data_IF_763238386352
#
_entry.id   IF_763238386352
#
_cell.length_a   1.000
_cell.length_b   1.000
_cell.length_c   1.000
_cell.angle_alpha   90.00
_cell.angle_beta   90.00
_cell.angle_gamma   90.00
#
_symmetry.space_group_name_H-M   'P 1'
#
loop_
_entity.id
_entity.type
_entity.pdbx_description
1 polymer ?
#
# COMPACT_ATOMS: atom_id res chain seq x y z
N UNK A 1 30.07 -18.18 -17.59
CA UNK A 1 30.23 -16.63 -17.62
C UNK A 1 29.22 -15.60 -18.10
N UNK A 2 28.73 -16.16 -18.92
CA UNK A 2 27.03 -15.59 -19.46
C UNK A 2 26.10 -15.20 -18.48
N UNK A 3 26.11 -15.95 -17.45
CA UNK A 3 24.84 -15.91 -16.47
C UNK A 3 24.82 -15.40 -15.10
N UNK A 4 26.20 -14.64 -15.30
CA UNK A 4 26.07 -13.51 -14.44
C UNK A 4 25.94 -12.24 -14.94
N UNK A 5 25.73 -11.91 -16.23
CA UNK A 5 26.04 -10.84 -16.54
C UNK A 5 24.59 -11.04 -16.98
N UNK A 6 23.55 -11.43 -17.03
CA UNK A 6 21.72 -11.39 -16.80
C UNK A 6 21.34 -10.96 -15.79
N UNK A 7 22.13 -11.59 -14.48
CA UNK A 7 21.97 -11.10 -13.45
C UNK A 7 22.21 -9.01 -13.20
N UNK A 8 22.91 -8.89 -13.47
CA UNK A 8 22.91 -7.79 -13.36
C UNK A 8 22.29 -6.59 -13.74
N UNK A 9 22.06 -6.71 -15.15
CA UNK A 9 20.82 -6.29 -15.84
C UNK A 9 19.61 -6.07 -15.20
N UNK A 10 19.09 -7.17 -14.70
CA UNK A 10 18.06 -6.99 -13.62
C UNK A 10 17.47 -6.10 -12.24
N UNK A 11 19.10 -6.66 -12.04
CA UNK A 11 18.70 -5.22 -10.84
C UNK A 11 19.12 -4.08 -10.63
N UNK A 12 19.93 -3.30 -11.89
CA UNK A 12 20.09 -2.10 -12.56
C UNK A 12 18.89 -1.19 -12.71
N UNK A 13 17.33 -2.21 -13.09
CA UNK A 13 16.13 -1.71 -13.36
C UNK A 13 15.35 -1.34 -12.44
N UNK A 14 15.46 -1.98 -11.18
CA UNK A 14 14.58 -1.53 -9.73
C UNK A 14 15.22 -0.49 -9.20
N UNK A 15 16.48 0.10 -9.54
CA UNK A 15 16.95 1.67 -8.82
C UNK A 15 16.42 2.58 -9.31
N UNK A 16 15.89 2.90 -10.67
CA UNK A 16 15.48 4.62 -11.11
C UNK A 16 14.14 4.24 -11.46
N UNK A 17 13.34 4.83 -10.25
CA UNK A 17 12.09 4.92 -10.45
C UNK A 17 11.41 6.07 -9.53
N UNK A 18 11.89 6.93 -8.60
CA UNK A 18 11.14 7.58 -7.60
C UNK A 18 11.60 8.94 -8.49
N UNK A 19 10.72 9.13 -9.46
CA UNK A 19 10.03 10.25 -10.48
C UNK A 19 9.66 10.68 -9.55
N UNK A 20 8.58 11.53 -8.85
CA UNK A 20 7.74 12.28 -8.42
C UNK A 20 7.71 13.31 -10.06
N UNK A 21 6.50 12.96 -10.61
CA UNK A 21 5.93 13.41 -11.72
C UNK A 21 4.88 14.37 -11.16
N UNK A 22 4.93 14.77 -9.93
CA UNK A 22 4.22 16.19 -9.21
C UNK A 22 5.06 17.47 -9.91
N UNK A 23 4.45 18.39 -10.50
CA UNK A 23 4.57 19.75 -10.58
C UNK A 23 5.70 19.92 -11.69
N UNK A 24 5.54 19.53 -13.11
CA UNK A 24 6.82 19.93 -14.36
C UNK A 24 5.81 20.33 -15.17
N UNK A 25 4.58 19.95 -15.66
CA UNK A 25 4.26 20.59 -16.93
C UNK A 25 3.57 21.35 -16.69
N UNK A 26 3.70 22.59 -16.02
CA UNK A 26 3.17 24.24 -16.37
C UNK A 26 4.07 24.82 -17.05
N UNK A 27 5.35 24.34 -16.79
CA UNK A 27 6.81 24.73 -17.98
C UNK A 27 6.01 24.77 -19.27
N UNK A 28 6.07 23.64 -20.34
CA UNK A 28 6.01 23.75 -21.04
C UNK A 28 5.36 24.41 -22.33
N UNK A 29 4.26 24.56 -21.49
CA UNK A 29 3.10 25.11 -22.88
C UNK A 29 3.43 27.18 -22.67
N UNK A 30 4.36 27.27 -22.22
CA UNK A 30 4.79 29.08 -21.91
C UNK A 30 3.34 29.61 -21.64
N UNK A 31 2.40 29.36 -21.81
CA UNK A 31 1.43 30.07 -21.30
C UNK A 31 0.86 31.04 -20.20
N UNK A 32 0.94 32.42 -20.05
CA UNK A 32 1.22 32.98 -19.18
C UNK A 32 -0.79 32.98 -18.77
N UNK A 33 -0.90 32.08 -17.54
CA UNK A 33 -2.15 31.96 -16.84
C UNK A 33 -2.87 33.44 -16.11
N UNK A 34 -1.56 34.41 -16.09
CA UNK A 34 -2.25 35.48 -15.59
C UNK A 34 -3.23 36.55 -17.28
N UNK A 35 -2.46 35.95 -18.01
CA UNK A 35 -3.30 36.59 -19.56
C UNK A 35 -4.69 35.84 -20.01
N UNK A 36 -4.46 34.44 -19.47
CA UNK A 36 -5.41 33.86 -19.55
C UNK A 36 -6.76 34.43 -18.55
N UNK A 37 -6.77 34.46 -17.11
CA UNK A 37 -7.05 35.41 -16.53
C UNK A 37 -7.84 36.98 -16.76
N UNK A 38 -7.47 37.34 -18.07
CA UNK A 38 -8.16 38.81 -18.32
C UNK A 38 -9.06 38.32 -19.42
N UNK A 39 -9.30 37.10 -20.04
CA UNK A 39 -10.00 36.65 -21.20
C UNK A 39 -11.22 36.69 -20.64
N UNK A 40 -12.48 37.61 -21.48
CA UNK A 40 -14.26 37.17 -21.19
C UNK A 40 -14.32 35.86 -21.05
N UNK A 41 -15.18 35.43 -20.36
CA UNK A 41 -16.11 34.23 -20.13
C UNK A 41 -15.96 32.72 -21.26
N UNK A 42 -16.88 34.04 -22.34
CA UNK A 42 -16.88 33.14 -23.63
C UNK A 42 -15.61 32.39 -24.49
N UNK A 43 -14.58 33.30 -24.04
CA UNK A 43 -12.94 32.92 -24.91
C UNK A 43 -12.49 32.02 -23.57
N UNK A 44 -12.88 32.26 -22.07
CA UNK A 44 -12.19 31.22 -21.09
C UNK A 44 -13.24 29.78 -21.10
N UNK A 45 -14.58 29.40 -21.87
CA UNK A 45 -14.99 28.13 -22.06
C UNK A 45 -14.11 27.01 -22.43
N UNK A 46 -13.34 27.52 -24.01
CA UNK A 46 -12.94 26.20 -24.47
C UNK A 46 -11.59 25.97 -23.57
N UNK A 47 -11.08 26.90 -22.38
CA UNK A 47 -9.61 26.59 -22.00
C UNK A 47 -10.45 25.81 -20.86
N UNK A 48 -11.51 26.01 -20.37
CA UNK A 48 -11.92 25.17 -19.06
C UNK A 48 -12.49 23.28 -19.56
N UNK A 49 -13.32 23.71 -20.77
CA UNK A 49 -12.97 22.15 -21.51
C UNK A 49 -11.92 21.47 -22.09
N UNK A 50 -10.85 22.53 -22.25
CA UNK A 50 -9.72 21.77 -22.42
C UNK A 50 -8.65 21.14 -20.94
N UNK A 51 -9.03 21.79 -19.83
CA UNK A 51 -8.71 21.50 -18.76
C UNK A 51 -9.42 20.40 -17.94
N UNK A 52 -11.06 20.25 -18.09
CA UNK A 52 -11.49 19.21 -17.75
C UNK A 52 -11.17 18.11 -19.03
N UNK A 53 -10.84 17.81 -19.59
CA UNK A 53 -10.78 16.80 -20.42
C UNK A 53 -9.22 16.63 -20.33
N UNK A 54 -8.07 17.41 -19.85
CA UNK A 54 -6.90 17.12 -19.32
C UNK A 54 -7.36 16.51 -18.04
N UNK A 55 -8.05 17.17 -17.32
CA UNK A 55 -8.23 15.89 -15.56
C UNK A 55 -8.84 15.08 -15.98
N UNK A 56 -9.96 14.42 -17.10
CA UNK A 56 -10.12 13.22 -17.12
C UNK A 56 -9.18 12.50 -17.63
N UNK A 57 -8.15 12.84 -18.76
CA UNK A 57 -7.56 11.93 -18.98
C UNK A 57 -6.39 11.61 -18.30
N UNK A 58 -6.14 12.72 -16.88
CA UNK A 58 -4.84 12.25 -15.80
C UNK A 58 -5.87 11.43 -15.02
N UNK A 59 -6.99 11.60 -14.39
CA UNK A 59 -8.03 10.16 -13.58
C UNK A 59 -7.97 8.93 -14.93
N UNK A 60 -7.78 8.54 -15.84
CA UNK A 60 -7.74 7.43 -16.77
C UNK A 60 -6.14 7.21 -16.96
N UNK A 61 -5.04 7.67 -16.35
CA UNK A 61 -3.62 7.39 -16.53
C UNK A 61 -3.68 6.62 -15.44
N UNK A 62 -4.31 7.56 -14.04
CA UNK A 62 -3.89 6.18 -12.30
C UNK A 62 -4.95 5.69 -12.62
N UNK A 63 -5.98 5.38 -13.28
CA UNK A 63 -7.10 4.37 -13.19
C UNK A 63 -5.95 3.72 -13.93
N UNK A 64 -5.40 3.61 -14.85
CA UNK A 64 -4.61 2.57 -15.75
C UNK A 64 -2.91 1.68 -14.94
N UNK A 65 -2.79 2.61 -14.14
CA UNK A 65 -1.69 2.62 -13.26
C UNK A 65 -2.17 1.50 -12.16
N UNK A 66 -3.18 1.54 -11.57
CA UNK A 66 -3.90 1.00 -10.54
C UNK A 66 -3.90 -0.73 -11.15
N UNK A 67 -4.43 -0.83 -12.34
CA UNK A 67 -4.76 -2.14 -13.03
C UNK A 67 -3.24 -2.74 -13.23
N UNK A 68 -2.50 -1.74 -13.72
CA UNK A 68 -0.98 -2.18 -13.99
C UNK A 68 -0.52 -3.06 -12.35
N UNK A 69 -0.52 -2.62 -11.62
CA UNK A 69 -0.38 -3.05 -10.38
C UNK A 69 -1.00 -4.27 -9.74
N UNK A 70 -2.48 -4.20 -10.00
CA UNK A 70 -3.29 -5.25 -10.22
C UNK A 70 -3.05 -6.72 -10.37
N UNK A 71 -2.54 -6.33 -12.12
CA UNK A 71 -1.90 -7.40 -12.92
C UNK A 71 -0.81 -7.96 -11.99
N UNK A 72 0.15 -7.47 -11.89
CA UNK A 72 1.24 -7.09 -11.13
C UNK A 72 1.61 -8.32 -9.82
N UNK A 73 0.25 -7.75 -8.95
CA UNK A 73 0.28 -8.66 -7.73
C UNK A 73 -0.63 -9.94 -8.13
N UNK A 74 -1.21 -9.98 -9.21
CA UNK A 74 -1.87 -11.37 -9.67
C UNK A 74 -0.84 -12.15 -10.14
N UNK A 75 0.35 -11.86 -10.87
CA UNK A 75 1.34 -12.32 -11.02
C UNK A 75 2.25 -13.01 -10.17
N UNK A 76 2.27 -12.33 -9.02
CA UNK A 76 3.52 -12.46 -8.05
C UNK A 76 1.92 -13.92 -6.99
N UNK A 77 1.35 -13.99 -6.90
CA UNK A 77 0.15 -15.24 -6.35
C UNK A 77 0.61 -16.57 -7.51
N UNK A 78 0.49 -16.18 -8.67
CA UNK A 78 0.68 -17.30 -9.53
C UNK A 78 2.27 -17.79 -9.55
N UNK A 79 3.08 -17.04 -9.20
CA UNK A 79 4.54 -17.35 -8.83
C UNK A 79 4.67 -18.10 -7.59
N UNK A 80 3.72 -17.43 -6.29
CA UNK A 80 3.94 -17.98 -5.08
C UNK A 80 3.14 -19.73 -5.17
N UNK A 81 1.90 -19.59 -5.90
CA UNK A 81 1.29 -21.01 -6.12
C UNK A 81 2.79 -21.75 -6.72
N UNK A 82 2.87 -21.48 -7.79
CA UNK A 82 3.97 -22.74 -8.33
C UNK A 82 5.13 -23.01 -7.10
N UNK A 83 5.46 -21.91 -6.76
CA UNK A 83 6.81 -22.58 -5.42
C UNK A 83 6.00 -22.93 -4.51
N UNK A 84 4.70 -23.15 -4.11
CA UNK A 84 3.77 -24.04 -3.42
C UNK A 84 3.66 -25.56 -4.15
N UNK A 85 3.38 -25.78 -5.26
CA UNK A 85 3.50 -26.60 -6.20
C UNK A 85 4.54 -27.53 -5.80
N UNK A 86 6.08 -26.80 -6.23
CA UNK A 86 6.61 -27.36 -6.00
C UNK A 86 7.39 -27.80 -4.61
N UNK A 87 7.41 -27.44 -3.77
CA UNK A 87 7.69 -27.53 -2.36
C UNK A 87 6.41 -29.02 -1.54
N UNK A 88 5.37 -28.43 -2.54
CA UNK A 88 4.61 -30.59 -2.06
C UNK A 88 5.48 -31.34 -2.63
N UNK A 89 5.91 -31.15 -4.07
CA UNK A 89 6.61 -32.57 -4.88
C UNK A 89 7.84 -32.58 -4.24
N UNK A 90 8.68 -31.54 -3.62
CA UNK A 90 9.77 -31.77 -2.96
C UNK A 90 9.48 -32.81 -1.44
N UNK A 91 8.07 -32.66 -0.78
CA UNK A 91 7.68 -33.01 0.17
C UNK A 91 7.56 -34.63 0.10
N UNK A 92 7.18 -35.11 -1.37
CA UNK A 92 6.81 -36.17 -1.54
C UNK A 92 7.66 -36.92 -1.96
N UNK A 93 8.74 -36.31 -2.26
CA UNK A 93 10.39 -37.09 -2.79
C UNK A 93 11.03 -37.14 -1.09
N UNK A 94 10.55 -36.19 -0.43
CA UNK A 94 11.27 -36.66 1.11
C UNK A 94 10.42 -37.74 1.79
N UNK A 95 8.95 -37.91 1.95
CA UNK A 95 8.18 -38.93 2.23
C UNK A 95 8.89 -40.27 1.38
N UNK A 96 9.11 -40.09 0.25
CA UNK A 96 9.27 -41.43 -0.50
C UNK A 96 10.73 -42.26 0.28
N UNK A 97 12.09 -40.68 0.10
CA UNK A 97 12.90 -41.39 0.66
C UNK A 97 12.68 -42.30 2.48
N UNK A 98 12.20 -41.16 3.23
CA UNK A 98 11.87 -41.88 4.58
C UNK A 98 11.18 -43.42 4.21
N UNK A 99 10.57 -43.93 3.30
CA UNK A 99 9.84 -45.07 3.71
C UNK A 99 10.85 -45.89 2.95
N UNK A 100 11.57 -45.67 2.06
CA UNK A 100 12.54 -46.59 1.40
C UNK A 100 13.57 -46.83 2.26
N UNK A 101 14.46 -45.67 2.69
CA UNK A 101 14.80 -46.14 4.35
C UNK A 101 14.62 -47.27 5.45
N UNK A 102 13.38 -46.52 5.47
CA UNK A 102 12.53 -47.41 6.40
C UNK A 102 12.68 -49.19 6.16
N UNK A 103 12.08 -49.54 5.05
CA UNK A 103 12.22 -50.62 4.05
C UNK A 103 13.33 -51.57 3.74
N UNK A 104 14.81 -50.67 4.06
CA UNK A 104 15.86 -51.06 3.93
C UNK A 104 16.45 -51.81 5.99
N UNK A 105 15.72 -50.68 6.00
CA UNK A 105 16.33 -50.71 7.78
C UNK A 105 15.88 -52.15 8.17
N UNK A 106 14.49 -52.21 7.66
CA UNK A 106 13.30 -53.36 8.39
C UNK A 106 13.83 -55.04 7.55
N UNK A 107 14.64 -54.39 6.42
CA UNK A 107 14.57 -56.05 5.97
C UNK A 107 16.17 -56.23 6.05
N UNK A 108 16.91 -55.63 6.95
CA UNK A 108 18.05 -55.87 7.55
C UNK A 108 19.46 -55.36 6.42
N UNK A 109 18.94 -54.21 5.56
CA UNK A 109 20.42 -54.69 4.37
C UNK A 109 20.77 -53.36 4.97
N UNK A 110 20.95 -52.75 5.86
CA UNK A 110 21.08 -51.47 6.02
C UNK A 110 21.81 -51.31 7.78
N UNK A 111 22.70 -51.09 7.40
CA UNK A 111 23.63 -51.06 9.36
C UNK A 111 22.31 -50.13 10.22
N UNK A 112 21.90 -50.29 11.41
CA UNK A 112 20.97 -50.01 12.11
C UNK A 112 21.45 -47.82 12.58
N UNK A 113 22.42 -47.99 12.83
CA UNK A 113 23.34 -46.80 13.58
C UNK A 113 23.35 -45.63 11.54
N UNK A 114 23.43 -46.15 10.78
CA UNK A 114 23.55 -45.51 9.31
C UNK A 114 21.95 -45.12 9.10
N UNK A 115 21.25 -45.90 9.35
CA UNK A 115 19.79 -45.99 9.19
C UNK A 115 18.89 -45.18 9.78
N UNK A 116 19.47 -44.86 11.01
CA UNK A 116 18.79 -43.85 12.11
C UNK A 116 18.88 -42.64 11.80
N UNK A 117 20.87 -42.13 11.28
CA UNK A 117 21.05 -41.02 11.16
C UNK A 117 20.25 -40.38 9.84
N UNK A 118 20.31 -41.50 8.51
CA UNK A 118 19.29 -41.23 7.65
C UNK A 118 18.13 -40.30 7.99
N UNK A 119 17.82 -41.59 8.68
CA UNK A 119 15.80 -41.30 9.08
C UNK A 119 16.08 -39.45 9.71
N UNK A 120 17.08 -39.05 10.64
CA UNK A 120 16.77 -38.26 11.04
C UNK A 120 17.04 -36.88 10.05
N UNK A 121 18.05 -36.76 9.34
CA UNK A 121 18.46 -36.00 8.09
C UNK A 121 16.95 -36.10 7.38
N UNK A 122 16.49 -36.99 7.09
CA UNK A 122 14.76 -36.82 6.22
C UNK A 122 14.06 -36.24 7.24
N UNK A 123 13.81 -36.37 8.24
CA UNK A 123 12.92 -35.36 9.27
C UNK A 123 13.60 -34.22 9.24
N UNK A 124 14.48 -33.74 9.40
CA UNK A 124 14.80 -32.29 9.58
C UNK A 124 14.49 -31.63 8.22
N UNK A 125 14.97 -32.27 7.01
CA UNK A 125 14.84 -31.91 5.66
C UNK A 125 12.94 -31.55 5.64
N UNK A 126 12.37 -32.50 5.71
CA UNK A 126 10.92 -32.56 5.83
C UNK A 126 10.26 -31.20 6.91
N UNK A 127 10.92 -30.86 8.20
CA UNK A 127 10.20 -30.10 8.91
C UNK A 127 11.02 -28.83 8.23
N UNK A 128 11.72 -28.66 7.77
CA UNK A 128 12.61 -27.20 7.03
C UNK A 128 11.49 -27.19 5.72
N UNK A 129 10.82 -27.94 4.51
CA UNK A 129 10.09 -28.28 4.04
C UNK A 129 8.66 -27.72 4.24
N UNK A 130 8.41 -28.18 5.44
CA UNK A 130 6.98 -27.62 5.88
C UNK A 130 6.96 -26.19 6.84
N UNK A 131 8.01 -26.03 7.44
CA UNK A 131 8.49 -24.80 7.68
C UNK A 131 8.33 -23.48 6.32
N UNK A 132 8.84 -24.13 5.01
CA UNK A 132 8.84 -23.39 3.86
C UNK A 132 7.96 -23.58 3.34
N UNK A 133 6.56 -24.28 3.44
CA UNK A 133 5.63 -24.45 2.92
C UNK A 133 4.42 -23.39 3.98
N UNK A 134 4.53 -22.74 4.96
CA UNK A 134 4.09 -21.98 5.39
C UNK A 134 4.57 -20.26 5.72
N UNK A 135 5.80 -20.30 5.65
CA UNK A 135 6.20 -18.86 4.46
C UNK A 135 5.35 -18.54 3.01
N UNK A 136 5.62 -19.34 2.42
CA UNK A 136 4.95 -19.62 0.87
C UNK A 136 3.71 -19.41 1.09
N UNK A 137 2.63 -20.17 2.18
CA UNK A 137 1.20 -19.56 2.40
C UNK A 137 1.16 -18.01 2.83
N UNK A 138 1.55 -17.79 3.95
CA UNK A 138 1.94 -16.39 4.44
C UNK A 138 1.65 -15.24 3.09
N UNK A 139 2.84 -15.60 2.64
CA UNK A 139 2.78 -14.59 1.08
C UNK A 139 2.14 -14.12 0.63
N UNK A 140 1.51 -15.19 0.37
CA UNK A 140 0.20 -15.46 -0.60
C UNK A 140 -1.20 -14.74 -0.06
N UNK A 141 -1.40 -14.94 0.96
CA UNK A 141 -2.21 -14.41 1.63
C UNK A 141 -1.63 -13.17 1.92
N UNK A 142 -1.12 -12.45 2.50
CA UNK A 142 -0.99 -11.24 2.25
C UNK A 142 -0.75 -10.93 1.23
N UNK A 143 -0.38 -10.57 -0.27
CA UNK A 143 -0.59 -10.24 -1.72
C UNK A 143 -2.17 -9.91 -1.66
N UNK A 144 -2.87 -11.29 -1.62
CA UNK A 144 -4.23 -11.32 -1.56
C UNK A 144 -5.31 -10.10 -1.06
N UNK A 145 -4.82 -10.19 0.31
CA UNK A 145 -4.84 -8.44 0.84
C UNK A 145 -4.80 -7.79 -0.21
N UNK A 146 -3.59 -7.04 -0.48
CA UNK A 146 -3.57 -6.55 -1.10
C UNK A 146 -4.38 -6.03 -2.41
N UNK A 147 -4.44 -6.75 -3.50
CA UNK A 147 -5.60 -7.28 -4.18
C UNK A 147 -7.10 -6.73 -4.40
N UNK A 148 -7.07 -7.04 -2.99
CA UNK A 148 -8.37 -6.98 -2.51
C UNK A 148 -8.47 -5.15 -2.08
N UNK A 149 -7.61 -4.75 -1.67
CA UNK A 149 -7.70 -3.33 -1.30
C UNK A 149 -7.89 -2.42 -2.66
N UNK A 150 -6.99 -2.91 -3.54
CA UNK A 150 -6.56 -2.61 -5.04
C UNK A 150 -7.50 -2.12 -5.85
N UNK A 151 -8.31 -3.65 -5.53
CA UNK A 151 -9.63 -3.79 -6.35
C UNK A 151 -10.93 -2.82 -5.80
N UNK A 152 -10.93 -3.00 -4.41
CA UNK A 152 -11.46 -1.62 -4.07
C UNK A 152 -11.63 -0.29 -4.29
N UNK A 153 -9.74 0.07 -4.39
CA UNK A 153 -9.19 1.32 -5.12
C UNK A 153 -9.59 1.25 -6.43
N UNK A 154 -9.82 0.49 -7.11
CA UNK A 154 -9.98 0.66 -8.77
C UNK A 154 -11.29 1.20 -8.90
N UNK A 155 -12.51 0.47 -8.50
CA UNK A 155 -13.41 0.40 -8.58
C UNK A 155 -14.10 1.89 -8.04
N UNK A 156 -13.44 2.53 -6.98
CA UNK A 156 -13.78 4.05 -6.47
C UNK A 156 -12.89 4.75 -7.72
N UNK A 157 -12.41 4.50 -8.29
CA UNK A 157 -11.46 5.67 -9.15
C UNK A 157 -11.99 5.02 -10.86
N UNK A 158 -12.69 4.40 -10.54
CA UNK A 158 -13.66 3.65 -12.27
C UNK A 158 -14.92 4.95 -11.63
N UNK A 159 -15.65 4.93 -10.85
CA UNK A 159 -17.15 5.58 -10.58
C UNK A 159 -16.35 6.97 -10.77
N UNK A 160 -15.50 7.40 -10.29
CA UNK A 160 -14.68 8.69 -10.49
C UNK A 160 -14.62 9.49 -11.65
N UNK A 161 -13.80 8.41 -12.56
CA UNK A 161 -14.06 8.62 -13.75
C UNK A 161 -15.42 8.93 -14.64
N UNK A 162 -16.55 8.28 -14.28
CA UNK A 162 -17.87 7.76 -14.48
C UNK A 162 -18.54 8.87 -14.64
N UNK A 163 -18.01 9.52 -12.92
CA UNK A 163 -18.76 10.46 -12.72
C UNK A 163 -18.71 11.85 -12.90
N UNK A 164 -17.43 12.47 -13.93
CA UNK A 164 -17.18 13.69 -14.41
C UNK A 164 -18.31 14.06 -15.62
N UNK A 165 -18.22 15.15 -15.63
CA UNK A 165 -19.60 15.65 -16.42
C UNK A 165 -18.90 17.17 -16.76
N UNK A 166 -18.30 17.62 -18.19
CA UNK A 166 -18.70 18.72 -18.06
C UNK A 166 -20.14 19.63 -18.17
N UNK A 167 -20.32 20.57 -17.78
CA UNK A 167 -21.16 21.17 -17.97
C UNK A 167 -20.82 22.73 -18.42
N UNK A 168 -21.04 23.26 -19.61
CA UNK A 168 -20.91 24.60 -20.17
C UNK A 168 -21.75 25.73 -19.32
N UNK A 169 -20.76 26.51 -19.01
CA UNK A 169 -21.94 27.90 -18.01
C UNK A 169 -22.53 28.51 -19.25
N UNK A 170 -23.90 28.23 -18.59
CA UNK A 170 -24.71 28.81 -20.05
C UNK A 170 -24.86 30.24 -19.80
N UNK A 171 -24.52 31.38 -20.32
CA UNK A 171 -24.20 32.84 -20.49
C UNK A 171 -25.41 33.05 -19.39
N UNK A 172 -25.30 34.06 -18.68
CA UNK A 172 -26.31 34.44 -17.35
C UNK A 172 -26.86 35.60 -18.62
N UNK A 173 -28.33 35.78 -18.84
CA UNK A 173 -29.09 36.56 -19.97
C UNK A 173 -28.50 38.51 -19.37
N UNK A 174 -27.49 38.40 -20.10
CA UNK A 174 -27.18 40.08 -19.36
C UNK A 174 -28.49 40.60 -19.81
N UNK A 175 -28.60 41.28 -18.52
CA UNK A 175 -29.83 41.86 -18.23
C UNK A 175 -29.25 43.59 -18.51
N UNK A 176 -30.33 44.39 -19.55
CA UNK A 176 -30.17 45.49 -19.85
C UNK A 176 -29.51 46.90 -18.97
N UNK A 177 -29.09 47.94 -19.28
CA UNK A 177 -28.60 48.89 -18.01
C UNK A 177 -29.92 49.52 -17.90
N UNK A 178 -30.04 49.40 -16.53
CA UNK A 178 -31.28 50.38 -15.80
C UNK A 178 -30.73 52.16 -16.58
N UNK A 179 -32.09 52.46 -16.98
CA UNK A 179 -31.98 53.75 -17.08
C UNK A 179 -31.48 54.72 -16.09
N UNK A 180 -30.64 55.34 -15.82
CA UNK A 180 -30.00 56.57 -15.01
C UNK A 180 -31.58 57.43 -14.79
N UNK A 181 -31.83 57.42 -13.12
CA UNK A 181 -32.64 58.39 -12.58
C UNK A 181 -32.10 58.29 -10.96
N UNK A 182 -31.88 59.87 -10.64
CA UNK A 182 -30.67 59.05 -9.39
C UNK A 182 -32.17 60.12 -8.39
N UNK A 183 -31.39 59.89 -7.11
CA UNK A 183 -31.19 60.72 -5.79
C UNK A 183 -31.28 60.03 -4.76
N UNK A 184 -29.93 60.56 -3.81
CA UNK A 184 -29.61 60.21 -2.48
C UNK A 184 -30.48 60.71 -1.60
N UNK A 185 -29.71 60.21 0.20
CA UNK A 185 -29.26 59.47 0.90
C UNK A 185 -30.52 59.39 1.90
N UNK A 186 -30.54 58.47 2.68
CA UNK A 186 -30.55 58.49 3.86
C UNK A 186 -30.26 56.77 4.95
N UNK A 187 -29.35 57.54 6.00
CA UNK A 187 -29.46 57.01 7.27
C UNK A 187 -29.10 55.17 7.87
N UNK A 188 -28.47 55.20 8.64
CA UNK A 188 -27.66 54.35 9.61
C UNK A 188 -28.08 53.14 10.52
N UNK A 189 -27.36 52.37 10.72
CA UNK A 189 -27.49 51.31 12.04
C UNK A 189 -26.90 50.34 11.63
N UNK A 190 -25.31 50.42 12.16
CA UNK A 190 -24.99 49.78 13.56
C UNK A 190 -25.68 48.43 14.07
N UNK A 191 -25.45 47.13 13.62
CA UNK A 191 -25.70 45.85 14.59
C UNK A 191 -24.63 45.08 14.36
N UNK A 192 -23.85 45.50 15.20
CA UNK A 192 -22.89 44.20 15.39
C UNK A 192 -23.64 42.87 15.92
N UNK A 193 -23.28 41.83 15.61
CA UNK A 193 -23.27 40.55 16.54
C UNK A 193 -22.42 39.67 16.44
N UNK A 194 -21.61 39.49 17.79
CA UNK A 194 -20.67 38.49 17.92
C UNK A 194 -21.57 36.89 18.08
N UNK A 195 -20.94 36.10 17.46
CA UNK A 195 -21.53 34.79 17.86
C UNK A 195 -20.35 34.48 18.47
N UNK A 196 -20.03 34.37 19.60
CA UNK A 196 -19.89 33.44 20.77
C UNK A 196 -19.88 31.75 20.64
N UNK A 197 -19.23 31.22 20.16
CA UNK A 197 -19.24 29.96 20.37
C UNK A 197 -18.55 29.36 21.29
N UNK A 198 -19.54 29.01 22.02
CA UNK A 198 -19.05 27.71 23.18
C UNK A 198 -18.44 26.57 22.81
N UNK A 199 -17.15 26.42 23.03
CA UNK A 199 -16.42 24.70 23.24
C UNK A 199 -17.20 24.50 23.90
N UNK A 200 -17.90 23.59 24.04
CA UNK A 200 -18.12 22.58 25.10
C UNK A 200 -16.87 21.11 25.08
N UNK A 201 -16.16 21.52 26.79
CA UNK A 201 -15.54 20.25 26.60
C UNK A 201 -16.53 19.29 27.41
N UNK A 202 -16.63 18.57 26.53
CA UNK A 202 -16.39 16.56 26.76
C UNK A 202 -16.04 15.95 26.81
N UNK A 203 -15.42 15.77 28.42
CA UNK A 203 -14.71 14.41 28.67
C UNK A 203 -15.43 13.50 28.97
N UNK A 204 -15.96 12.81 27.80
CA UNK A 204 -16.75 11.26 27.50
C UNK A 204 -15.19 10.45 27.93
N UNK A 205 -14.97 10.07 29.35
CA UNK A 205 -14.61 9.10 29.83
C UNK A 205 -14.93 7.39 28.70
N UNK A 206 -13.41 7.52 28.37
CA UNK A 206 -13.94 5.87 26.87
C UNK A 206 -13.76 4.69 27.93
N UNK A 207 -14.97 4.13 28.09
CA UNK A 207 -15.01 3.08 28.88
C UNK A 207 -14.52 1.62 27.92
N UNK A 208 -12.94 1.50 28.65
CA UNK A 208 -11.90 -0.03 27.92
C UNK A 208 -13.12 -0.86 27.97
N UNK A 209 -13.21 -1.95 27.07
CA UNK A 209 -13.59 -2.64 27.52
C UNK A 209 -13.27 -3.82 28.79
N UNK A 210 -13.87 -5.02 29.44
CA UNK A 210 -12.81 -5.61 30.22
C UNK A 210 -11.77 -6.12 30.17
N UNK A 211 -11.72 -6.95 29.10
CA UNK A 211 -10.06 -7.63 28.48
C UNK A 211 -9.44 -6.61 28.37
N UNK A 212 -9.13 -5.20 28.54
CA UNK A 212 -8.13 -4.57 28.49
C UNK A 212 -7.46 -4.15 30.15
N UNK A 213 -8.06 -4.30 30.38
CA UNK A 213 -8.16 -3.84 32.58
C UNK A 213 -6.98 -4.86 32.51
N UNK A 214 -5.38 -4.20 32.85
CA UNK A 214 -4.37 -4.58 32.78
C UNK A 214 -4.53 -4.83 34.17
N UNK A 215 -4.64 -5.89 34.72
CA UNK A 215 -5.11 -5.63 36.16
C UNK A 215 -3.38 -5.61 36.76
N UNK A 216 -3.25 -4.29 37.72
CA UNK A 216 -1.86 -3.83 38.62
C UNK A 216 -1.62 -4.91 39.72
N UNK A 217 -0.80 -5.60 38.98
CA UNK A 217 -0.73 -6.93 39.80
C UNK A 217 0.64 -6.02 40.69
N UNK A 218 0.39 -6.56 42.12
CA UNK A 218 0.46 -4.85 42.91
C UNK A 218 2.43 -5.83 44.09
N UNK A 219 2.74 -6.85 42.90
CA UNK A 219 4.03 -8.00 43.63
C UNK A 219 4.70 -7.54 42.88
N UNK A 220 5.56 -6.54 42.47
CA UNK A 220 6.88 -6.15 41.79
C UNK A 220 7.48 -5.22 42.35
N UNK A 221 7.77 -5.13 43.62
CA UNK A 221 8.13 -4.64 44.55
C UNK A 221 9.53 -5.14 45.60
N UNK A 222 10.39 -6.14 45.09
CA UNK A 222 11.66 -6.29 45.55
C UNK A 222 12.48 -6.70 44.95
N UNK A 223 13.67 -5.82 44.37
CA UNK A 223 14.70 -5.97 45.56
C UNK A 223 15.17 -6.99 44.92
N UNK A 224 16.55 -7.09 43.67
CA UNK A 224 17.55 -7.57 43.03
C UNK A 224 18.74 -7.08 42.73
N UNK A 225 19.63 -6.71 43.07
CA UNK A 225 20.75 -6.19 42.74
C UNK A 225 21.88 -7.20 41.77
N UNK A 226 21.85 -6.98 40.55
CA UNK A 226 22.78 -8.12 39.89
C UNK A 226 23.32 -7.49 39.01
N UNK A 227 24.32 -7.16 39.63
CA UNK A 227 25.77 -6.60 39.15
C UNK A 227 25.83 -7.83 37.95
N UNK A 228 26.27 -7.22 36.88
CA UNK A 228 26.65 -7.45 35.78
C UNK A 228 27.86 -7.46 35.60
N UNK A 229 29.03 -7.82 36.13
CA UNK A 229 30.58 -7.70 35.69
C UNK A 229 31.10 -7.91 34.46
N UNK A 230 31.14 -7.12 33.70
CA UNK A 230 31.65 -7.42 32.09
C UNK A 230 32.90 -7.79 32.46
N UNK A 231 33.07 -8.96 32.27
CA UNK A 231 34.68 -9.42 32.31
C UNK A 231 34.85 -9.22 30.53
N UNK A 232 36.29 -8.42 30.54
CA UNK A 232 36.90 -8.20 29.26
C UNK A 232 37.63 -9.47 28.71
N UNK A 233 36.95 -10.22 27.96
CA UNK A 233 37.89 -11.08 27.42
C UNK A 233 39.06 -10.65 26.21
N UNK A 234 40.16 -10.48 27.06
CA UNK A 234 41.68 -10.26 26.29
C UNK A 234 41.61 -11.20 24.84
N UNK A 235 41.61 -10.27 23.74
CA UNK A 235 41.91 -10.50 22.49
C UNK A 235 43.75 -11.03 22.33
N UNK A 236 44.38 -11.85 22.80
CA UNK A 236 45.61 -12.09 22.54
C UNK A 236 45.94 -12.81 21.56
N UNK A 237 46.95 -12.05 20.49
CA UNK A 237 47.94 -12.07 19.16
C UNK A 237 47.26 -13.33 18.61
#
# INVERSE_FOLDING_TARGET
MRKILFAVCIFMLALSGCRSVGTMTRNITGSDDALVAQLSEEQLAPVDEARFHLNVANEEVSLSELKQELADYRADIAAFELSLAKNRQERQEIELDIAQEKALSQAGMREPGESAKNLAAYNDEHMSNESKRYDIEAKIKKVQLRVEDLTARIEAQEQRVASMSYSTPVASPVAQPPTSDASTPSDAGSGTVDAEVKSQDSKEGVELPDYLKVEEDSETTNGGDNGYEVEEGALSN
#
